data_IF_644871775185
#
_entry.id   IF_644871775185
#
_cell.length_a   1.000
_cell.length_b   1.000
_cell.length_c   1.000
_cell.angle_alpha   90.00
_cell.angle_beta   90.00
_cell.angle_gamma   90.00
#
_symmetry.space_group_name_H-M   'P 1'
#
loop_
_entity.id
_entity.type
_entity.pdbx_description
1 polymer ?
#
# COMPACT_ATOMS: atom_id res chain seq x y z
N UNK A 1 -19.91 13.09 -0.59
CA UNK A 1 -18.73 13.01 -0.30
C UNK A 1 -18.96 12.24 1.50
N UNK A 2 -18.92 11.48 1.96
CA UNK A 2 -19.21 11.10 3.31
C UNK A 2 -18.51 11.68 4.56
N UNK A 3 -18.97 12.01 5.54
CA UNK A 3 -17.89 13.18 6.68
C UNK A 3 -16.86 13.00 6.88
N UNK A 4 -16.00 11.64 6.84
CA UNK A 4 -14.59 12.38 7.24
C UNK A 4 -13.60 12.16 6.23
N UNK A 5 -14.36 12.22 4.88
CA UNK A 5 -13.08 12.34 3.52
C UNK A 5 -13.62 13.74 3.30
N UNK A 6 -14.22 14.44 4.12
CA UNK A 6 -14.75 16.23 3.06
C UNK A 6 -13.72 16.75 3.63
N UNK A 7 -12.65 17.48 2.35
CA UNK A 7 -12.13 18.53 3.23
C UNK A 7 -11.77 19.33 4.31
N UNK A 8 -10.33 19.10 4.74
CA UNK A 8 -10.29 19.96 6.34
C UNK A 8 -11.16 21.38 6.17
N UNK A 9 -11.90 21.51 7.37
CA UNK A 9 -12.21 23.22 7.42
C UNK A 9 -11.58 24.13 7.73
N UNK A 10 -11.82 24.93 7.08
CA UNK A 10 -10.62 26.57 7.29
C UNK A 10 -10.56 26.76 8.25
N UNK A 11 -9.41 27.03 9.23
CA UNK A 11 -8.71 27.32 10.49
C UNK A 11 -8.25 28.90 9.80
N UNK A 12 -8.53 29.36 11.19
CA UNK A 12 -8.28 31.04 11.61
C UNK A 12 -6.79 31.17 11.26
N UNK A 13 -6.23 32.45 10.29
CA UNK A 13 -5.00 32.11 9.68
C UNK A 13 -4.06 32.47 10.83
N UNK A 14 -2.54 31.72 11.38
CA UNK A 14 -1.91 32.40 12.29
C UNK A 14 -1.17 33.13 12.18
N UNK A 15 -0.92 34.13 13.31
CA UNK A 15 -0.02 35.00 13.77
C UNK A 15 1.33 35.15 13.11
N UNK A 16 1.54 36.15 12.29
CA UNK A 16 2.34 36.18 10.98
C UNK A 16 4.18 35.60 11.79
N UNK A 17 4.27 35.89 12.60
CA UNK A 17 5.30 35.86 13.41
C UNK A 17 5.66 34.06 13.51
N UNK A 18 4.70 33.28 13.75
CA UNK A 18 4.39 31.92 14.25
C UNK A 18 4.29 31.20 12.88
N UNK A 19 4.10 31.93 11.18
CA UNK A 19 3.54 31.18 10.13
C UNK A 19 5.16 30.41 9.72
N UNK A 20 6.00 31.12 9.49
CA UNK A 20 7.39 30.04 9.23
C UNK A 20 7.88 29.01 9.90
N UNK A 21 7.71 29.41 11.03
CA UNK A 21 8.36 28.01 12.18
C UNK A 21 7.75 26.95 12.11
N UNK A 22 6.32 27.14 11.95
CA UNK A 22 5.52 25.98 12.03
C UNK A 22 4.93 25.48 10.72
N UNK A 23 4.95 26.31 9.40
CA UNK A 23 5.35 25.92 7.88
C UNK A 23 6.39 25.16 7.75
N UNK A 24 7.42 25.29 8.56
CA UNK A 24 8.88 24.60 8.00
C UNK A 24 8.80 23.14 8.98
N UNK A 25 8.16 23.24 9.92
CA UNK A 25 8.09 22.14 10.94
C UNK A 25 6.85 21.07 10.46
N UNK A 26 5.84 21.66 10.08
CA UNK A 26 4.70 20.65 9.09
C UNK A 26 5.17 20.33 7.95
N UNK A 27 5.83 20.72 7.04
CA UNK A 27 6.12 20.89 5.66
C UNK A 27 7.11 19.08 6.08
N UNK A 28 7.44 19.16 6.73
CA UNK A 28 8.64 17.52 6.92
C UNK A 28 7.68 16.73 7.02
N UNK A 29 6.99 17.12 8.64
CA UNK A 29 5.90 16.04 8.92
C UNK A 29 4.73 15.46 7.75
N UNK A 30 4.25 16.78 7.08
CA UNK A 30 3.61 15.65 5.74
C UNK A 30 3.82 14.98 4.88
N UNK A 31 5.79 15.68 4.01
CA UNK A 31 6.65 15.17 3.78
C UNK A 31 6.70 13.44 4.33
N UNK A 32 7.20 13.42 5.52
CA UNK A 32 7.25 12.28 5.86
C UNK A 32 5.96 11.29 5.85
N UNK A 33 4.78 11.56 6.36
CA UNK A 33 3.51 11.02 6.11
C UNK A 33 3.30 10.87 4.78
N UNK A 34 3.08 11.46 3.68
CA UNK A 34 3.06 11.01 2.27
C UNK A 34 4.59 9.95 1.67
N UNK A 35 5.69 9.73 2.31
CA UNK A 35 6.89 9.03 1.60
C UNK A 35 6.69 7.55 2.56
N UNK A 36 6.41 7.74 3.63
CA UNK A 36 6.08 6.41 4.55
C UNK A 36 4.79 6.14 3.91
N UNK A 37 3.71 6.16 4.11
CA UNK A 37 2.38 5.68 3.69
C UNK A 37 2.47 5.47 2.18
N UNK A 38 3.28 6.13 1.25
CA UNK A 38 3.62 5.50 -0.31
C UNK A 38 4.10 4.41 -0.27
N UNK A 39 5.39 4.69 0.99
CA UNK A 39 6.38 3.12 0.98
C UNK A 39 5.76 1.82 1.36
N UNK A 40 4.53 2.07 2.81
CA UNK A 40 3.95 0.88 2.64
C UNK A 40 2.98 0.58 1.76
N UNK A 41 2.53 1.48 1.04
CA UNK A 41 1.55 0.85 -0.06
C UNK A 41 2.54 -0.19 -0.73
N UNK A 42 3.62 -0.49 -1.32
CA UNK A 42 4.58 -1.50 -1.69
C UNK A 42 4.91 -2.72 -1.07
N UNK A 43 4.58 -2.79 0.37
CA UNK A 43 4.27 -4.19 1.02
C UNK A 43 3.00 -4.80 0.37
N UNK A 44 2.40 -4.50 0.03
CA UNK A 44 0.93 -5.26 -0.61
C UNK A 44 1.16 -4.97 -2.57
N UNK A 45 1.65 -4.64 -2.72
CA UNK A 45 1.93 -4.43 -5.02
C UNK A 45 2.62 -5.70 -5.09
N UNK A 46 3.48 -5.87 -4.09
CA UNK A 46 4.69 -7.17 -5.10
C UNK A 46 4.08 -9.06 -4.12
N UNK A 47 3.96 -8.59 -2.97
CA UNK A 47 3.54 -10.17 -2.26
C UNK A 47 3.01 -10.69 -3.24
N UNK A 48 1.98 -10.88 -3.77
CA UNK A 48 1.05 -11.86 -4.70
C UNK A 48 2.15 -12.38 -4.99
N UNK A 49 3.04 -11.54 -5.86
CA UNK A 49 4.37 -12.66 -6.47
C UNK A 49 5.35 -13.44 -6.18
N UNK A 50 5.22 -12.88 -5.43
CA UNK A 50 6.28 -13.54 -4.53
C UNK A 50 5.51 -15.18 -3.58
N UNK A 51 4.02 -15.04 -3.42
CA UNK A 51 3.38 -16.25 -3.02
C UNK A 51 3.28 -17.12 -4.18
N UNK A 52 3.69 -16.92 -5.55
CA UNK A 52 2.48 -17.64 -6.43
C UNK A 52 4.01 -19.28 -6.36
N UNK A 53 5.35 -19.22 -6.57
CA UNK A 53 5.93 -20.12 -6.15
C UNK A 53 5.11 -20.98 -5.18
N UNK A 54 4.96 -20.65 -3.68
CA UNK A 54 4.36 -21.16 -2.78
C UNK A 54 3.18 -22.15 -3.61
N UNK A 55 2.39 -21.16 -4.10
CA UNK A 55 1.04 -21.86 -4.66
C UNK A 55 0.91 -22.93 -5.83
N UNK A 56 1.85 -22.73 -6.44
CA UNK A 56 1.95 -23.53 -7.17
C UNK A 56 3.10 -24.98 -6.50
N UNK A 57 3.82 -24.76 -5.88
CA UNK A 57 4.53 -25.82 -5.30
C UNK A 57 3.57 -26.58 -4.29
N UNK A 58 2.63 -25.78 -3.67
CA UNK A 58 1.55 -26.61 -3.16
C UNK A 58 0.34 -27.28 -3.82
N UNK A 59 0.89 -27.12 -5.24
CA UNK A 59 0.09 -27.71 -6.04
C UNK A 59 -1.84 -27.38 -6.32
N UNK A 60 -2.03 -26.18 -5.63
CA UNK A 60 -2.91 -24.90 -5.66
C UNK A 60 -3.25 -24.46 -7.25
N UNK A 61 -2.44 -23.95 -7.48
CA UNK A 61 -2.33 -23.19 -8.65
C UNK A 61 -1.44 -23.71 -9.99
N UNK A 62 -1.96 -23.60 -11.11
CA UNK A 62 -1.10 -23.77 -12.18
C UNK A 62 -0.24 -22.34 -12.78
N UNK A 63 0.85 -22.33 -13.09
CA UNK A 63 1.28 -21.13 -13.67
C UNK A 63 0.46 -19.82 -14.49
N UNK A 64 -0.44 -20.93 -15.15
CA UNK A 64 -1.58 -19.77 -16.42
C UNK A 64 -2.26 -19.42 -15.45
N UNK A 65 -2.82 -20.33 -14.06
CA UNK A 65 -4.11 -19.41 -13.92
C UNK A 65 -3.55 -18.71 -12.78
N UNK A 66 -2.42 -18.12 -12.24
CA UNK A 66 -2.34 -17.52 -11.94
C UNK A 66 -1.35 -16.01 -12.26
N UNK A 67 -1.24 -16.30 -13.78
CA UNK A 67 -1.12 -15.59 -14.80
C UNK A 67 -2.77 -14.85 -14.88
N UNK A 68 -3.50 -15.69 -15.21
CA UNK A 68 -5.06 -14.72 -15.13
C UNK A 68 -5.58 -14.10 -13.94
N UNK A 69 -5.10 -14.27 -12.71
CA UNK A 69 -5.46 -13.85 -11.53
C UNK A 69 -4.43 -12.22 -11.45
N UNK A 70 -3.44 -12.82 -11.78
CA UNK A 70 -2.45 -11.33 -11.78
C UNK A 70 -2.39 -10.26 -12.73
N UNK A 71 -3.01 -10.61 -14.02
CA UNK A 71 -3.91 -9.70 -14.72
C UNK A 71 -5.02 -9.05 -14.24
N UNK A 72 -5.65 -9.44 -13.12
CA UNK A 72 -6.67 -8.70 -12.55
C UNK A 72 -5.96 -7.15 -11.61
N UNK A 73 -4.82 -7.02 -10.93
CA UNK A 73 -4.19 -6.49 -10.57
C UNK A 73 -3.68 -4.76 -11.36
N UNK A 74 -3.21 -5.61 -12.56
CA UNK A 74 -2.63 -4.52 -13.40
C UNK A 74 -4.36 -3.88 -14.01
N UNK A 75 -4.87 -4.71 -14.16
CA UNK A 75 -6.74 -4.06 -15.06
C UNK A 75 -6.82 -2.97 -13.60
N UNK A 76 -7.34 -3.30 -12.92
CA UNK A 76 -8.03 -2.79 -11.59
C UNK A 76 -6.80 -1.37 -11.39
N UNK A 77 -5.33 -1.48 -11.37
CA UNK A 77 -4.42 -0.36 -10.80
C UNK A 77 -4.51 0.67 -11.58
N UNK A 78 -4.94 0.43 -13.49
CA UNK A 78 -4.99 1.27 -14.46
C UNK A 78 -6.44 1.94 -14.21
N UNK A 79 -7.35 1.13 -14.10
CA UNK A 79 -8.45 1.87 -14.41
C UNK A 79 -9.53 2.47 -12.95
N UNK A 80 -8.89 2.28 -11.64
CA UNK A 80 -8.76 2.99 -10.78
C UNK A 80 -8.27 4.36 -10.48
N UNK A 81 -7.16 4.30 -11.32
CA UNK A 81 -6.38 5.79 -11.26
C UNK A 81 -7.03 6.79 -11.93
N UNK A 82 -7.80 6.37 -12.85
CA UNK A 82 -9.15 7.73 -13.72
C UNK A 82 -9.97 8.39 -12.42
N UNK A 83 -10.45 7.26 -11.50
CA UNK A 83 -11.70 7.09 -10.75
C UNK A 83 -11.04 7.85 -9.14
N UNK A 84 -10.02 7.39 -8.94
CA UNK A 84 -9.09 7.83 -7.34
C UNK A 84 -8.68 9.20 -7.45
N UNK A 85 -8.05 9.65 -8.81
CA UNK A 85 -7.41 10.71 -8.82
C UNK A 85 -8.84 12.06 -8.69
N UNK A 86 -10.11 11.84 -9.16
CA UNK A 86 -10.96 13.02 -9.15
C UNK A 86 -11.46 12.85 -7.43
N UNK A 87 -11.39 11.47 -6.84
CA UNK A 87 -12.08 11.71 -5.75
C UNK A 87 -11.09 11.85 -4.72
N UNK A 88 -9.78 12.00 -5.02
CA UNK A 88 -8.68 12.34 -4.30
C UNK A 88 -8.51 13.39 -4.12
N UNK A 89 -9.32 14.55 -5.11
CA UNK A 89 -8.93 15.87 -5.53
C UNK A 89 -10.16 16.44 -4.83
N UNK A 90 -11.24 15.91 -3.77
CA UNK A 90 -12.22 16.07 -3.71
C UNK A 90 -12.56 15.29 -1.80
N UNK A 91 -11.01 15.05 -1.47
CA UNK A 91 -11.00 14.25 -0.38
C UNK A 91 -9.72 14.55 0.51
N UNK A 92 -10.25 14.55 2.03
CA UNK A 92 -8.99 14.82 2.63
C UNK A 92 -7.79 13.63 2.57
N UNK A 93 -6.49 14.30 2.31
CA UNK A 93 -5.63 13.72 1.97
C UNK A 93 -5.39 12.87 3.22
N UNK A 94 -5.19 12.82 4.52
CA UNK A 94 -5.00 12.77 5.63
C UNK A 94 -5.87 11.29 5.79
N UNK A 95 -7.14 11.21 5.43
CA UNK A 95 -7.77 10.17 5.44
C UNK A 95 -7.85 9.14 4.23
N UNK A 96 -8.11 9.83 2.98
CA UNK A 96 -7.47 9.12 1.62
C UNK A 96 -6.73 7.91 1.41
N UNK A 97 -5.42 8.49 2.05
CA UNK A 97 -4.25 7.70 2.07
C UNK A 97 -4.37 6.16 2.72
N UNK A 98 -4.37 6.75 3.81
CA UNK A 98 -4.26 5.40 4.84
C UNK A 98 -5.47 4.70 4.59
N UNK A 99 -7.05 5.37 4.31
CA UNK A 99 -7.86 4.29 4.19
C UNK A 99 -7.52 3.02 2.89
N UNK A 100 -7.39 3.84 1.55
CA UNK A 100 -6.65 2.82 0.89
C UNK A 100 -5.67 1.89 0.95
N UNK A 101 -4.46 2.31 2.09
CA UNK A 101 -3.90 1.41 2.17
C UNK A 101 -4.10 0.16 2.99
N UNK A 102 -5.28 0.60 4.03
CA UNK A 102 -5.76 -0.36 5.14
C UNK A 102 -6.94 -1.06 4.29
N UNK A 103 -7.41 -0.56 3.38
CA UNK A 103 -8.51 -1.56 2.57
C UNK A 103 -7.29 -2.61 1.68
N UNK A 104 -6.12 -2.27 1.07
CA UNK A 104 -5.64 -3.01 0.54
C UNK A 104 -4.89 -4.10 1.25
N UNK A 105 -4.30 -3.32 2.43
CA UNK A 105 -3.99 -4.42 3.50
C UNK A 105 -4.28 -5.68 3.84
N UNK A 106 -6.00 -5.35 3.83
CA UNK A 106 -6.91 -5.97 4.37
C UNK A 106 -7.18 -7.12 3.52
N UNK A 107 -7.37 -7.11 2.00
CA UNK A 107 -7.38 -7.74 0.99
C UNK A 107 -6.12 -9.08 0.67
N UNK A 108 -4.96 -8.77 1.49
CA UNK A 108 -3.61 -9.30 1.46
C UNK A 108 -4.08 -10.46 2.57
N UNK A 109 -4.31 -9.62 3.48
CA UNK A 109 -4.58 -10.46 4.95
C UNK A 109 -5.47 -11.18 4.80
N UNK A 110 -6.64 -11.17 4.41
CA UNK A 110 -8.13 -11.90 3.99
C UNK A 110 -7.30 -13.52 3.30
N UNK A 111 -6.60 -13.18 2.11
CA UNK A 111 -5.96 -14.25 1.37
C UNK A 111 -5.18 -14.98 1.84
N UNK A 112 -4.44 -14.32 2.65
CA UNK A 112 -3.27 -15.17 3.51
C UNK A 112 -3.92 -16.18 4.58
N UNK A 113 -5.23 -15.42 5.16
CA UNK A 113 -5.48 -15.83 6.75
C UNK A 113 -6.66 -17.08 6.33
N UNK A 114 -7.44 -16.46 5.17
CA UNK A 114 -9.12 -17.79 5.02
C UNK A 114 -8.90 -18.46 3.57
N UNK A 115 -9.11 -19.43 3.88
CA UNK A 115 -8.90 -20.54 3.00
C UNK A 115 -9.78 -20.22 1.93
N UNK A 116 -11.34 -19.41 2.30
CA UNK A 116 -11.65 -19.58 1.12
C UNK A 116 -11.56 -18.25 0.38
N UNK A 117 -10.40 -17.37 0.66
CA UNK A 117 -10.63 -16.21 -0.36
C UNK A 117 -9.36 -16.61 -1.67
N UNK A 118 -8.68 -17.73 -1.07
CA UNK A 118 -8.10 -18.51 -1.99
C UNK A 118 -8.15 -19.67 -3.08
N UNK A 119 -9.56 -20.25 -2.45
CA UNK A 119 -10.45 -21.42 -3.12
C UNK A 119 -10.45 -21.06 -4.54
N UNK A 120 -10.78 -20.46 -5.51
CA UNK A 120 -10.66 -20.50 -6.50
C UNK A 120 -10.54 -19.08 -7.39
N UNK A 121 -9.90 -19.63 -8.72
CA UNK A 121 -9.17 -18.51 -9.54
C UNK A 121 -10.11 -17.30 -9.56
N UNK A 122 -11.86 -17.79 -9.23
CA UNK A 122 -12.81 -16.08 -9.61
C UNK A 122 -12.89 -15.58 -8.39
N UNK A 123 -12.91 -16.00 -7.48
CA UNK A 123 -12.48 -15.46 -5.79
C UNK A 123 -10.68 -14.70 -5.85
N UNK A 124 -9.92 -15.16 -6.00
CA UNK A 124 -8.90 -14.77 -5.75
C UNK A 124 -8.76 -13.64 -7.05
N UNK A 125 -8.78 -13.49 -8.14
CA UNK A 125 -9.04 -12.95 -9.65
C UNK A 125 -9.36 -11.99 -8.52
N UNK A 126 -10.89 -11.75 -7.90
CA UNK A 126 -11.55 -10.47 -7.37
C UNK A 126 -10.94 -10.04 -6.22
N UNK A 127 -10.16 -10.68 -5.48
CA UNK A 127 -9.30 -10.29 -4.52
C UNK A 127 -8.77 -9.59 -5.08
N UNK A 128 -7.53 -9.72 -5.57
CA UNK A 128 -6.57 -8.96 -6.65
C UNK A 128 -6.83 -8.03 -7.10
N UNK A 129 -8.13 -8.07 -7.76
CA UNK A 129 -8.44 -6.93 -8.27
C UNK A 129 -9.02 -5.73 -6.98
N UNK A 130 -9.37 -6.07 -5.77
CA UNK A 130 -9.83 -4.95 -5.38
C UNK A 130 -8.81 -4.58 -4.42
N UNK A 131 -7.74 -5.57 -4.50
CA UNK A 131 -6.62 -5.12 -3.74
C UNK A 131 -5.87 -3.86 -4.52
N UNK A 132 -5.71 -4.05 -5.82
CA UNK A 132 -5.04 -3.34 -7.16
C UNK A 132 -6.08 -1.81 -7.33
N UNK A 133 -7.31 -1.93 -7.42
CA UNK A 133 -8.38 -1.23 -7.01
C UNK A 133 -7.83 -0.29 -5.90
N UNK A 134 -8.12 -0.34 -4.50
CA UNK A 134 -7.51 0.02 -3.20
C UNK A 134 -5.84 0.93 -3.69
N UNK A 135 -5.32 0.06 -4.31
CA UNK A 135 -3.47 0.52 -4.45
C UNK A 135 -3.87 2.14 -5.40
N UNK A 136 -4.99 2.53 -6.06
CA UNK A 136 -4.81 3.44 -6.86
C UNK A 136 -5.32 4.83 -6.21
N UNK A 137 -5.63 4.35 -4.61
CA UNK A 137 -5.80 5.81 -3.57
C UNK A 137 -3.99 6.26 -3.19
N UNK A 138 -3.23 5.49 -3.51
CA UNK A 138 -1.85 5.83 -2.97
C UNK A 138 -1.28 7.01 -3.54
N UNK A 139 -0.81 7.20 -5.02
CA UNK A 139 -0.61 8.47 -5.72
C UNK A 139 -0.99 9.81 -5.66
N UNK A 140 -2.46 9.80 -6.09
CA UNK A 140 -2.78 11.07 -5.91
C UNK A 140 -2.77 11.93 -4.74
N UNK A 141 -3.20 11.63 -3.56
CA UNK A 141 -3.27 12.34 -2.31
C UNK A 141 -1.66 12.89 -2.18
N UNK A 142 -0.76 11.99 -2.51
CA UNK A 142 0.47 12.64 -2.45
C UNK A 142 1.05 13.69 -2.78
N UNK A 143 0.98 13.50 -4.32
CA UNK A 143 0.89 14.32 -5.76
C UNK A 143 0.28 15.72 -5.85
N UNK A 144 -1.18 15.63 -5.01
CA UNK A 144 -1.55 16.92 -4.60
C UNK A 144 -0.62 17.68 -3.14
N UNK A 145 -0.43 16.40 -2.11
CA UNK A 145 -0.16 17.37 -1.33
C UNK A 145 1.48 18.18 -1.56
N UNK A 146 2.18 17.52 -2.36
CA UNK A 146 3.38 18.14 -3.04
C UNK A 146 3.38 19.52 -3.77
N UNK A 147 2.28 19.26 -4.08
CA UNK A 147 2.06 20.63 -5.36
C UNK A 147 1.25 22.00 -4.10
N UNK A 148 0.77 21.42 -3.03
CA UNK A 148 0.12 22.48 -2.01
C UNK A 148 1.52 23.27 -0.82
N UNK A 149 2.60 22.05 -0.69
CA UNK A 149 3.36 22.16 0.39
C UNK A 149 4.37 22.74 -0.17
N UNK A 150 4.94 23.05 -1.40
CA UNK A 150 6.37 23.03 -1.99
C UNK A 150 6.25 24.55 -2.81
N UNK A 151 7.13 25.06 -3.08
CA UNK A 151 7.54 26.05 -4.52
C UNK A 151 7.53 25.48 -5.79
N UNK A 152 7.05 25.83 -6.59
CA UNK A 152 7.48 25.70 -8.02
C UNK A 152 8.40 25.63 -8.36
N UNK A 153 9.64 25.80 -8.03
CA UNK A 153 11.06 26.15 -7.34
C UNK A 153 11.56 24.28 -7.10
N UNK A 154 11.46 23.88 -5.78
CA UNK A 154 11.49 22.75 -4.96
C UNK A 154 10.69 21.65 -5.41
N UNK A 155 9.26 21.69 -5.73
CA UNK A 155 9.06 20.55 -6.28
C UNK A 155 9.55 19.45 -7.33
N UNK A 156 10.68 19.74 -7.86
CA UNK A 156 11.25 19.06 -9.47
C UNK A 156 11.89 17.83 -7.96
N UNK A 157 12.63 18.88 -6.72
CA UNK A 157 13.53 18.04 -6.16
C UNK A 157 13.10 17.06 -4.76
N UNK A 158 11.81 18.07 -4.23
CA UNK A 158 10.97 16.96 -3.27
C UNK A 158 9.82 15.42 -4.19
N UNK A 159 9.83 15.64 -5.21
CA UNK A 159 9.14 14.79 -5.93
C UNK A 159 10.27 13.52 -6.14
N UNK A 160 11.38 13.89 -6.57
CA UNK A 160 12.64 12.88 -7.03
C UNK A 160 12.66 12.22 -5.54
N UNK A 161 13.26 12.55 -4.34
CA UNK A 161 13.52 12.24 -2.79
C UNK A 161 12.10 11.48 -2.95
N UNK A 162 11.01 11.82 -2.82
CA UNK A 162 9.75 11.12 -2.64
C UNK A 162 9.60 9.99 -3.47
N UNK A 163 9.93 10.00 -4.87
CA UNK A 163 9.80 8.71 -5.34
C UNK A 163 10.94 7.39 -5.08
N UNK A 164 11.83 8.13 -4.13
CA UNK A 164 12.40 6.61 -3.89
C UNK A 164 11.94 5.76 -2.61
N UNK A 165 10.47 6.54 -2.21
CA UNK A 165 9.78 5.75 -0.93
C UNK A 165 9.26 4.42 -2.00
N UNK A 166 9.05 4.58 -3.05
CA UNK A 166 8.78 2.90 -3.98
C UNK A 166 10.10 1.60 -4.18
N UNK A 167 11.02 2.50 -4.18
CA UNK A 167 11.84 1.51 -3.75
C UNK A 167 12.36 0.89 -2.18
N UNK A 168 12.05 1.67 -1.40
CA UNK A 168 11.86 1.29 -0.17
C UNK A 168 11.61 0.40 0.48
N UNK A 169 9.96 1.00 -0.31
CA UNK A 169 8.69 -0.05 -0.19
C UNK A 169 9.18 -1.29 -0.88
N UNK A 170 9.29 -1.32 -1.76
CA UNK A 170 9.07 -2.34 -2.95
C UNK A 170 10.69 -3.55 -2.17
N UNK A 171 11.08 -3.29 -1.14
CA UNK A 171 12.34 -4.42 -0.95
C UNK A 171 11.59 -5.10 0.71
N UNK A 172 10.73 -4.63 0.97
CA UNK A 172 10.07 -4.79 2.35
C UNK A 172 9.26 -6.19 2.23
N UNK A 173 8.24 -6.64 0.94
CA UNK A 173 8.02 -7.61 0.69
C UNK A 173 8.73 -8.62 0.69
N UNK A 174 9.91 -8.85 0.48
CA UNK A 174 11.19 -9.63 0.46
C UNK A 174 11.66 -9.87 1.48
N UNK A 175 11.87 -8.95 2.91
CA UNK A 175 12.39 -8.96 3.98
C UNK A 175 11.54 -9.71 4.89
N UNK A 176 9.60 -9.45 4.63
CA UNK A 176 8.80 -9.99 5.42
C UNK A 176 9.18 -11.93 4.82
N UNK A 177 9.36 -12.37 3.58
CA UNK A 177 9.22 -13.20 3.45
C UNK A 177 10.31 -14.91 4.14
N UNK A 178 11.82 -13.39 4.01
CA UNK A 178 13.11 -13.96 5.13
C UNK A 178 12.69 -14.22 6.21
N UNK A 179 11.42 -12.95 7.11
CA UNK A 179 11.14 -13.32 8.70
C UNK A 179 10.24 -14.35 8.77
N UNK A 180 9.70 -14.76 7.59
CA UNK A 180 8.35 -15.98 7.34
C UNK A 180 9.48 -16.97 7.43
N UNK A 181 10.50 -17.41 6.86
CA UNK A 181 11.42 -18.49 6.92
C UNK A 181 11.87 -18.78 8.10
N UNK A 182 12.41 -17.78 8.54
CA UNK A 182 13.34 -17.93 9.79
C UNK A 182 12.51 -17.96 11.13
N UNK A 183 10.82 -17.64 11.28
CA UNK A 183 9.81 -17.96 12.02
C UNK A 183 10.31 -19.77 12.06
N UNK A 184 9.30 -20.05 10.64
CA UNK A 184 9.44 -21.60 10.18
C UNK A 184 10.14 -22.19 10.81
N UNK A 185 11.73 -22.02 10.48
CA UNK A 185 12.64 -22.39 10.29
C UNK A 185 12.58 -22.76 12.14
N UNK A 186 12.51 -21.72 13.19
CA UNK A 186 12.75 -21.51 14.46
C UNK A 186 11.49 -22.83 15.25
N UNK A 187 10.19 -22.76 14.22
CA UNK A 187 9.55 -23.79 14.65
C UNK A 187 9.32 -24.85 14.77
N UNK A 188 9.93 -25.21 13.37
CA UNK A 188 9.72 -26.73 12.98
C UNK A 188 11.58 -26.89 12.77
N UNK A 189 12.38 -26.64 13.03
CA UNK A 189 13.42 -26.90 13.24
C UNK A 189 14.22 -27.24 11.33
N UNK A 190 13.39 -27.34 10.46
CA UNK A 190 13.67 -27.58 9.31
C UNK A 190 13.36 -26.22 8.24
N UNK A 191 14.41 -25.79 7.11
CA UNK A 191 14.12 -25.21 6.24
C UNK A 191 12.63 -24.96 5.55
N UNK A 192 12.17 -23.63 5.12
CA UNK A 192 10.93 -23.46 4.66
C UNK A 192 11.15 -23.36 2.93
N UNK A 193 9.58 -24.40 2.85
CA UNK A 193 9.85 -24.30 1.38
C UNK A 193 8.89 -23.29 0.63
N UNK A 194 8.78 -22.89 -0.40
CA UNK A 194 7.63 -22.00 -0.48
C UNK A 194 6.46 -22.16 0.23
N UNK A 195 5.89 -23.50 -0.60
CA UNK A 195 4.69 -24.11 -0.43
C UNK A 195 4.20 -23.74 1.44
N UNK A 196 5.60 -23.76 2.35
CA UNK A 196 4.76 -23.69 3.49
C UNK A 196 4.82 -22.34 4.14
N UNK A 197 5.09 -21.26 3.45
CA UNK A 197 5.40 -20.36 3.71
C UNK A 197 4.35 -18.98 2.83
N UNK A 198 4.05 -19.72 1.43
CA UNK A 198 2.75 -18.25 0.82
C UNK A 198 2.31 -17.62 1.60
N UNK A 199 1.52 -18.13 2.32
CA UNK A 199 0.46 -17.68 3.64
C UNK A 199 0.73 -15.60 4.09
N UNK A 200 1.98 -16.92 5.03
CA UNK A 200 3.10 -15.34 5.50
C UNK A 200 2.60 -14.58 4.32
N UNK A 201 4.13 -15.12 3.00
CA UNK A 201 4.24 -13.75 2.20
C UNK A 201 2.85 -12.37 1.63
N UNK A 202 1.82 -13.32 1.62
CA UNK A 202 0.44 -12.65 1.54
C UNK A 202 -0.57 -11.49 3.33
N UNK A 203 -0.22 -12.36 4.24
CA UNK A 203 -0.76 -11.61 5.76
C UNK A 203 0.44 -11.12 6.19
N UNK A 204 1.53 -11.23 6.13
CA UNK A 204 2.48 -10.44 6.82
C UNK A 204 2.83 -9.26 6.81
N UNK A 205 2.62 -8.96 4.88
CA UNK A 205 2.78 -7.92 4.43
C UNK A 205 1.50 -6.82 4.09
N UNK A 206 0.44 -7.71 4.55
CA UNK A 206 -0.77 -7.05 4.92
C UNK A 206 -1.39 -6.34 6.36
N UNK A 207 -0.69 -7.35 7.11
CA UNK A 207 -0.97 -6.72 8.71
C UNK A 207 -0.07 -5.85 9.09
N UNK A 208 0.88 -5.34 8.32
CA UNK A 208 2.26 -4.58 8.42
C UNK A 208 1.92 -3.32 7.66
N UNK A 209 0.94 -3.43 6.53
CA UNK A 209 0.99 -2.16 5.53
C UNK A 209 -0.70 -1.59 6.35
N UNK A 210 -1.18 -2.00 7.18
CA UNK A 210 -2.27 -1.84 7.53
C UNK A 210 -2.33 -0.76 9.17
N UNK A 211 -0.69 -1.44 9.99
CA UNK A 211 -0.37 -0.70 11.12
C UNK A 211 0.20 0.57 10.31
N UNK A 212 1.07 0.68 9.75
CA UNK A 212 1.41 1.56 8.80
C UNK A 212 0.44 2.63 8.72
N UNK A 213 -0.65 2.32 8.25
CA UNK A 213 -1.45 3.40 7.89
C UNK A 213 -1.85 4.37 9.40
N UNK A 214 -1.66 3.60 10.59
CA UNK A 214 -2.10 4.39 11.64
C UNK A 214 -1.56 5.74 12.28
N UNK A 215 0.18 6.01 11.50
CA UNK A 215 0.71 7.11 11.64
C UNK A 215 1.04 8.22 10.80
N UNK A 216 0.18 7.46 9.42
CA UNK A 216 0.27 8.41 8.49
C UNK A 216 -1.24 9.16 8.37
N UNK A 217 -2.13 8.87 9.59
CA UNK A 217 -3.45 9.62 10.05
C UNK A 217 -2.91 11.07 10.57
#
# INVERSE_FOLDING_TARGET
>A
MFGPFKPAPHIAELPAEKIDSTYKRLRWQVFAGIFFGYAAYYFVRANFDLAQPGLIQAGLYSKAELGVIGSAAGLAYGLSKFVMAGMSDRSNPRVFLPFGLLLSGLCMTMMGLFPWATSGIAIMWVMIFLNGWFQGMGWPPCGRTMVHWWSKSERGTIVSIWNTAHNIGGMMPGAMVLLASAVFFSTHGIEAQAKDIWQQSLYYPGIAAMICAIPVY
#
